data_IF_294635661645
#
_entry.id   IF_294635661645
#
_cell.length_a   1.000
_cell.length_b   1.000
_cell.length_c   1.000
_cell.angle_alpha   90.00
_cell.angle_beta   90.00
_cell.angle_gamma   90.00
#
_symmetry.space_group_name_H-M   'P 1'
#
loop_
_entity.id
_entity.type
_entity.pdbx_description
1 polymer ?
#
# COMPACT_ATOMS: atom_id res chain seq x y z
N UNK A 1 1.88 76.91 20.37
CA UNK A 1 0.41 76.33 19.65
C UNK A 1 1.10 75.92 18.27
N UNK A 2 2.05 74.95 18.02
CA UNK A 2 2.28 74.41 16.44
C UNK A 2 1.66 73.70 15.86
N UNK A 3 1.12 74.01 15.11
CA UNK A 3 -0.06 73.28 14.36
C UNK A 3 0.63 72.04 13.19
N UNK A 4 0.38 71.05 13.15
CA UNK A 4 1.23 70.40 12.07
C UNK A 4 -0.09 70.46 10.83
N UNK A 5 0.65 71.18 10.19
CA UNK A 5 -0.10 70.78 8.65
C UNK A 5 0.28 69.51 8.26
N UNK A 6 -1.06 69.06 7.86
CA UNK A 6 -0.97 67.57 6.90
C UNK A 6 -1.10 67.69 5.71
N UNK A 7 0.29 67.65 5.25
CA UNK A 7 0.54 67.57 3.78
C UNK A 7 -0.25 66.99 2.69
N UNK A 8 -1.50 67.60 2.15
CA UNK A 8 -2.19 66.98 1.25
C UNK A 8 -2.05 67.04 0.26
N UNK A 9 -1.01 66.07 -0.22
CA UNK A 9 -0.62 65.44 -1.90
C UNK A 9 -1.11 64.34 -2.04
N UNK A 10 -1.95 64.76 -3.09
CA UNK A 10 -2.41 63.21 -3.45
C UNK A 10 -1.38 62.46 -4.32
N UNK A 11 -1.35 60.83 -4.72
CA UNK A 11 -0.94 59.95 -5.25
C UNK A 11 -0.89 60.31 -6.44
N UNK A 12 0.58 60.37 -7.35
CA UNK A 12 0.70 60.45 -8.53
C UNK A 12 0.37 58.75 -9.01
N UNK A 13 -0.03 58.88 -10.42
CA UNK A 13 -0.35 57.74 -11.11
C UNK A 13 0.59 56.85 -11.40
N UNK A 14 2.01 57.54 -11.36
CA UNK A 14 3.09 56.76 -11.67
C UNK A 14 3.60 55.66 -10.07
N UNK A 15 3.02 56.33 -8.74
CA UNK A 15 3.36 55.67 -7.45
C UNK A 15 1.99 54.52 -7.74
N UNK A 16 0.72 54.73 -8.18
CA UNK A 16 -0.15 53.79 -7.99
C UNK A 16 0.37 52.50 -8.70
N UNK A 17 0.82 52.93 -10.31
CA UNK A 17 1.65 52.41 -11.09
C UNK A 17 2.34 50.97 -10.54
N UNK A 18 3.80 51.62 -9.50
CA UNK A 18 4.48 50.97 -8.88
C UNK A 18 3.95 50.14 -7.48
N UNK A 19 3.43 50.25 -7.27
CA UNK A 19 2.56 50.05 -6.33
C UNK A 19 1.38 48.36 -6.78
N UNK A 20 1.05 48.72 -7.64
CA UNK A 20 0.61 47.74 -8.56
C UNK A 20 1.19 46.46 -9.19
N UNK A 21 2.30 47.25 -9.72
CA UNK A 21 3.42 46.24 -10.23
C UNK A 21 3.97 45.24 -9.46
N UNK A 22 4.23 46.21 -8.11
CA UNK A 22 4.78 44.70 -6.61
C UNK A 22 3.90 44.04 -6.41
N UNK A 23 3.06 44.86 -5.94
CA UNK A 23 1.65 43.78 -5.59
C UNK A 23 1.45 42.76 -6.64
N UNK A 24 1.51 43.05 -8.01
CA UNK A 24 1.09 41.64 -9.10
C UNK A 24 2.29 40.69 -8.96
N UNK A 25 3.50 40.96 -8.62
CA UNK A 25 4.63 40.19 -8.21
C UNK A 25 4.61 39.67 -7.23
N UNK A 26 3.93 40.44 -6.09
CA UNK A 26 3.95 39.21 -4.60
C UNK A 26 3.23 38.09 -4.41
N UNK A 27 1.98 38.36 -5.68
CA UNK A 27 0.67 37.94 -6.07
C UNK A 27 1.37 36.45 -6.28
N UNK A 28 1.91 36.41 -7.33
CA UNK A 28 2.67 35.53 -8.74
C UNK A 28 3.47 34.98 -7.78
N UNK A 29 4.25 35.31 -7.05
CA UNK A 29 5.41 34.60 -5.83
C UNK A 29 4.52 33.68 -4.66
N UNK A 30 3.49 34.06 -4.21
CA UNK A 30 2.68 33.57 -3.25
C UNK A 30 1.67 32.77 -4.01
N UNK A 31 1.18 32.77 -5.31
CA UNK A 31 0.69 31.78 -5.55
C UNK A 31 1.02 30.34 -6.88
N UNK A 32 2.74 30.94 -6.74
CA UNK A 32 3.53 29.33 -7.06
C UNK A 32 4.06 28.74 -6.07
N UNK A 33 3.90 29.54 -4.22
CA UNK A 33 4.44 28.64 -3.63
C UNK A 33 3.10 27.60 -3.27
N UNK A 34 2.09 28.33 -3.17
CA UNK A 34 0.93 27.95 -2.91
C UNK A 34 0.52 26.62 -3.77
N UNK A 35 0.79 26.87 -5.06
CA UNK A 35 0.75 25.61 -6.25
C UNK A 35 1.45 24.47 -5.52
N UNK A 36 2.65 24.60 -5.05
CA UNK A 36 4.09 23.60 -5.30
C UNK A 36 3.69 23.03 -3.77
N UNK A 37 3.04 24.03 -2.34
CA UNK A 37 2.36 23.06 -1.33
C UNK A 37 1.23 22.34 -1.43
N UNK A 38 0.36 22.78 -2.20
CA UNK A 38 -0.61 21.65 -2.73
C UNK A 38 -0.68 20.49 -3.20
N UNK A 39 0.87 20.68 -4.18
CA UNK A 39 1.96 19.31 -4.50
C UNK A 39 2.10 18.48 -3.63
N UNK A 40 3.26 19.46 -2.96
CA UNK A 40 3.56 18.27 -2.18
C UNK A 40 2.73 17.53 -1.09
N UNK A 41 1.90 18.16 -0.56
CA UNK A 41 0.61 17.60 0.24
C UNK A 41 0.13 16.28 -0.43
N UNK A 42 -0.52 16.41 -1.65
CA UNK A 42 -1.36 15.70 -2.35
C UNK A 42 -0.15 13.75 -2.63
N UNK A 43 1.05 14.39 -2.87
CA UNK A 43 1.66 13.28 -3.03
C UNK A 43 2.49 12.98 -1.43
N UNK A 44 2.40 13.54 -0.41
CA UNK A 44 2.51 12.94 0.58
C UNK A 44 1.57 12.52 1.44
N UNK A 45 0.05 12.75 1.16
CA UNK A 45 -0.84 11.87 1.39
C UNK A 45 -0.92 10.35 0.71
N UNK A 46 -0.88 10.70 -0.57
CA UNK A 46 -0.47 9.46 -1.28
C UNK A 46 0.46 8.28 -0.87
N UNK A 47 1.59 9.04 -0.84
CA UNK A 47 2.58 8.23 -0.24
C UNK A 47 2.31 7.39 1.59
N UNK A 48 1.73 8.11 2.21
CA UNK A 48 1.14 7.60 3.55
C UNK A 48 -0.12 6.97 3.27
N UNK A 49 -0.93 6.86 2.11
CA UNK A 49 -1.85 6.19 2.15
C UNK A 49 -1.32 4.55 1.57
N UNK A 50 -0.53 4.84 0.80
CA UNK A 50 -0.20 3.54 -0.09
C UNK A 50 0.69 2.52 1.63
N UNK A 51 1.03 3.37 2.01
CA UNK A 51 1.60 2.95 2.92
C UNK A 51 1.21 1.94 4.35
N UNK A 52 0.35 2.72 4.78
CA UNK A 52 -0.91 2.16 5.81
C UNK A 52 -1.67 1.40 5.28
N UNK A 53 -2.50 1.24 3.71
CA UNK A 53 -3.15 0.13 3.73
C UNK A 53 -2.05 -1.19 3.22
N UNK A 54 -1.09 -1.13 2.69
CA UNK A 54 -0.34 -2.03 2.68
C UNK A 54 0.63 -3.08 4.41
N UNK A 55 0.60 -1.77 5.24
CA UNK A 55 0.31 -2.24 6.43
C UNK A 55 -0.86 -2.86 6.89
N UNK A 56 -1.91 -1.95 6.79
CA UNK A 56 -2.70 -2.69 7.56
C UNK A 56 -3.32 -3.82 7.10
N UNK A 57 -3.34 -4.20 5.29
CA UNK A 57 -3.48 -5.80 5.08
C UNK A 57 -2.19 -6.69 5.49
N UNK A 58 -1.42 -6.30 5.71
CA UNK A 58 -0.59 -7.51 6.20
C UNK A 58 -0.39 -7.98 7.25
N UNK A 59 -0.58 -6.96 7.93
CA UNK A 59 -0.81 -7.47 9.61
C UNK A 59 -2.03 -8.03 9.98
N UNK A 60 -3.50 -7.69 9.31
CA UNK A 60 -4.62 -8.32 9.39
C UNK A 60 -4.58 -10.11 9.24
N UNK A 61 -4.01 -9.83 7.88
CA UNK A 61 -3.90 -11.27 7.26
C UNK A 61 -2.58 -12.12 7.78
N UNK A 62 -1.62 -11.59 8.22
CA UNK A 62 -0.40 -12.42 9.03
C UNK A 62 -1.42 -12.18 10.65
N UNK A 63 -2.21 -11.96 11.50
CA UNK A 63 -2.46 -12.28 12.59
C UNK A 63 -3.93 -13.07 12.11
N UNK A 64 -4.36 -13.08 11.12
CA UNK A 64 -5.23 -14.25 10.83
C UNK A 64 -4.60 -15.54 10.68
N UNK A 65 -3.84 -15.75 9.86
CA UNK A 65 -2.52 -16.73 9.38
C UNK A 65 -2.17 -17.53 10.75
N UNK A 66 -1.89 -16.56 11.85
CA UNK A 66 -1.26 -17.08 12.97
C UNK A 66 -2.38 -17.28 13.99
N UNK A 67 -3.61 -16.99 13.60
CA UNK A 67 -4.61 -17.64 14.59
C UNK A 67 -5.80 -18.78 13.49
N UNK A 68 -4.59 -19.62 12.59
CA UNK A 68 -4.95 -20.34 11.99
C UNK A 68 -5.01 -21.67 13.00
N UNK A 69 -5.72 -22.45 12.69
CA UNK A 69 -6.16 -24.12 13.47
C UNK A 69 -5.55 -25.30 12.16
N UNK A 70 -4.98 -26.35 12.66
CA UNK A 70 -4.74 -27.72 12.05
C UNK A 70 -6.18 -27.87 11.86
N UNK A 71 -6.58 -28.64 10.84
CA UNK A 71 -7.73 -28.90 9.92
C UNK A 71 -7.93 -30.50 10.30
N UNK A 72 -8.78 -30.38 11.31
CA UNK A 72 -9.10 -31.68 11.95
C UNK A 72 -8.06 -32.67 13.32
N UNK A 73 -8.17 -33.94 12.90
CA UNK A 73 -6.48 -34.34 13.50
C UNK A 73 -5.29 -34.78 12.81
N UNK A 74 -5.09 -33.39 12.02
CA UNK A 74 -3.62 -33.20 11.35
C UNK A 74 -2.68 -32.41 11.19
N UNK A 75 -1.73 -32.73 10.76
CA UNK A 75 -0.85 -31.73 10.85
C UNK A 75 -1.05 -30.43 9.44
N UNK A 76 -1.92 -30.45 9.16
CA UNK A 76 -2.34 -29.32 8.03
C UNK A 76 -2.90 -28.21 8.54
N UNK A 77 -2.44 -26.98 8.43
CA UNK A 77 -3.16 -25.85 8.75
C UNK A 77 -3.90 -24.75 7.14
N UNK A 78 -3.27 -25.07 6.24
CA UNK A 78 -3.89 -24.77 5.00
C UNK A 78 -4.34 -25.59 4.35
N UNK A 79 -5.91 -24.88 4.17
CA UNK A 79 -6.95 -26.04 3.85
C UNK A 79 -7.02 -25.86 1.80
N UNK A 80 -6.48 -24.45 1.47
CA UNK A 80 -5.98 -24.11 0.16
C UNK A 80 -4.78 -23.35 -0.19
N UNK A 81 -4.00 -23.27 -1.28
CA UNK A 81 -3.36 -22.24 -1.94
C UNK A 81 -3.30 -22.43 -3.11
N UNK A 82 -2.51 -21.12 -3.72
CA UNK A 82 -2.48 -20.75 -4.98
C UNK A 82 -0.78 -21.67 -5.31
N UNK A 83 -0.79 -22.54 -6.06
CA UNK A 83 0.24 -23.33 -6.80
C UNK A 83 1.51 -22.50 -7.01
N UNK A 84 1.32 -21.56 -7.38
CA UNK A 84 2.70 -21.05 -7.33
C UNK A 84 3.42 -20.12 -6.51
N UNK A 85 3.02 -20.63 -5.44
CA UNK A 85 3.36 -20.60 -3.79
C UNK A 85 5.00 -20.86 -3.79
N UNK A 86 5.07 -21.99 -4.81
CA UNK A 86 6.49 -22.62 -4.60
C UNK A 86 7.09 -22.20 -5.64
N UNK A 87 6.76 -21.19 -6.89
CA UNK A 87 7.48 -20.58 -7.86
C UNK A 87 8.32 -19.39 -7.25
N UNK A 88 9.34 -19.82 -7.77
CA UNK A 88 10.53 -18.43 -7.81
C UNK A 88 11.19 -18.25 -6.33
N UNK A 89 12.79 -18.02 -6.18
CA UNK A 89 13.08 -18.09 -5.11
C UNK A 89 12.44 -16.21 -4.00
N UNK A 90 12.16 -16.20 -3.34
CA UNK A 90 11.65 -14.73 -2.77
C UNK A 90 12.87 -13.76 -2.13
N UNK A 91 13.09 -12.32 -2.69
CA UNK A 91 11.83 -11.77 -3.44
C UNK A 91 12.05 -12.01 -4.60
N UNK A 92 11.34 -11.99 -5.68
CA UNK A 92 11.46 -12.33 -7.17
C UNK A 92 10.21 -12.43 -8.34
N UNK A 93 10.19 -12.90 -8.97
CA UNK A 93 8.87 -13.77 -9.98
C UNK A 93 8.28 -14.98 -9.12
N UNK A 94 7.50 -15.04 -8.89
CA UNK A 94 6.73 -16.41 -8.30
C UNK A 94 5.52 -15.60 -6.72
N UNK A 95 5.90 -16.55 -6.32
CA UNK A 95 4.33 -16.69 -5.40
C UNK A 95 3.11 -16.89 -5.58
N UNK A 96 2.17 -17.58 -5.06
CA UNK A 96 0.60 -17.42 -4.58
C UNK A 96 0.10 -16.04 -4.87
N UNK A 97 -1.32 -15.57 -4.89
CA UNK A 97 -2.21 -15.39 -5.40
C UNK A 97 -3.33 -14.68 -3.87
N UNK A 98 -3.53 -16.62 -3.62
CA UNK A 98 -4.59 -16.77 -2.76
C UNK A 98 -3.98 -18.04 -1.47
N UNK A 99 -4.59 -17.64 -0.92
CA UNK A 99 -4.55 -18.63 0.89
C UNK A 99 -5.90 -18.84 0.87
N UNK A 100 -6.18 -19.90 1.61
CA UNK A 100 -7.24 -20.53 2.40
C UNK A 100 -6.58 -21.28 3.37
N UNK A 101 -7.46 -21.16 4.79
CA UNK A 101 -7.36 -21.83 6.13
C UNK A 101 -8.33 -21.37 7.27
N UNK A 102 -8.57 -22.63 8.13
CA UNK A 102 -9.49 -22.50 9.24
C UNK A 102 -9.24 -21.36 10.40
N UNK A 103 -9.92 -20.60 11.05
CA UNK A 103 -9.63 -19.81 11.76
C UNK A 103 -9.56 -20.68 13.10
N UNK A 104 -9.12 -20.01 14.34
CA UNK A 104 -9.79 -20.72 15.72
C UNK A 104 -11.13 -20.91 16.33
N UNK A 105 -11.78 -19.86 15.41
CA UNK A 105 -13.11 -20.54 15.90
C UNK A 105 -13.69 -21.36 14.49
N UNK A 106 -13.27 -21.47 13.66
CA UNK A 106 -13.60 -23.02 12.93
C UNK A 106 -14.47 -22.30 11.49
N UNK A 107 -13.89 -21.32 11.69
CA UNK A 107 -14.20 -20.45 10.23
C UNK A 107 -13.18 -20.63 9.06
N UNK A 108 -14.18 -20.98 8.31
CA UNK A 108 -13.13 -20.50 7.07
C UNK A 108 -12.56 -19.70 6.36
N UNK A 109 -11.23 -19.04 6.67
CA UNK A 109 -10.62 -17.33 6.10
C UNK A 109 -10.33 -18.14 4.71
N UNK A 110 -10.42 -17.06 3.45
CA UNK A 110 -9.55 -16.76 2.31
C UNK A 110 -9.31 -15.66 1.81
N UNK A 111 -8.04 -15.56 1.62
CA UNK A 111 -7.19 -14.25 1.27
C UNK A 111 -7.03 -14.77 -0.31
N UNK A 112 -7.66 -13.33 -1.02
CA UNK A 112 -7.29 -13.56 -2.40
C UNK A 112 -6.63 -12.28 -3.02
N UNK A 113 -5.78 -11.84 -4.04
CA UNK A 113 -5.92 -10.70 -4.90
C UNK A 113 -7.06 -11.13 -6.13
N UNK A 114 -8.27 -10.25 -6.38
CA UNK A 114 -8.96 -10.62 -7.49
C UNK A 114 -8.93 -8.86 -8.29
N UNK A 115 -8.74 -9.07 -9.42
CA UNK A 115 -8.87 -8.67 -10.23
C UNK A 115 -7.77 -8.98 -11.77
N UNK A 116 -7.41 -8.44 -12.97
CA UNK A 116 -6.89 -8.79 -14.06
C UNK A 116 -5.80 -7.72 -13.88
N UNK A 117 -4.33 -8.52 -14.20
CA UNK A 117 -3.52 -7.97 -14.75
C UNK A 117 -2.86 -6.55 -13.87
N UNK A 118 -2.66 -6.70 -12.30
CA UNK A 118 -2.64 -5.77 -11.22
C UNK A 118 -1.55 -4.87 -11.45
N UNK A 119 -0.56 -5.67 -12.02
CA UNK A 119 0.95 -4.86 -12.28
C UNK A 119 0.87 -3.87 -13.15
N UNK A 120 0.13 -4.16 -14.05
CA UNK A 120 0.34 -2.92 -15.24
C UNK A 120 -1.55 -2.56 -14.91
N UNK A 121 -2.32 -2.19 -14.37
CA UNK A 121 -3.30 -1.82 -13.80
C UNK A 121 -2.93 -0.09 -13.72
N UNK A 122 -4.16 0.92 -13.25
CA UNK A 122 -3.73 2.23 -13.05
C UNK A 122 -3.70 2.12 -11.79
N UNK A 123 -4.65 1.71 -11.26
CA UNK A 123 -5.39 1.59 -10.19
C UNK A 123 -5.43 0.64 -9.16
N UNK A 124 -4.61 -0.50 -9.71
CA UNK A 124 -4.20 -2.41 -8.83
C UNK A 124 -4.90 -2.98 -8.65
N UNK A 125 -5.39 -4.30 -7.91
CA UNK A 125 -6.48 -4.88 -7.63
C UNK A 125 -6.57 -4.99 -6.53
N UNK A 126 -8.10 -5.15 -5.89
CA UNK A 126 -8.44 -5.88 -4.46
C UNK A 126 -7.65 -6.88 -4.16
N UNK A 127 -7.44 -6.71 -2.71
CA UNK A 127 -6.93 -8.04 -1.83
C UNK A 127 -8.58 -8.12 -1.09
N UNK A 128 -8.75 -9.12 -1.21
CA UNK A 128 -10.22 -9.76 -0.38
C UNK A 128 -9.62 -10.52 0.40
N UNK A 129 -10.90 -10.62 1.34
CA UNK A 129 -10.90 -11.45 2.31
C UNK A 129 -12.45 -12.14 2.67
N UNK A 130 -12.72 -13.20 2.40
CA UNK A 130 -13.51 -14.16 2.06
C UNK A 130 -14.75 -13.81 0.84
N UNK A 131 -14.17 -12.86 -0.16
CA UNK A 131 -14.97 -12.00 -0.72
C UNK A 131 -14.80 -10.56 -0.70
N UNK A 132 -14.98 -10.26 0.56
CA UNK A 132 -15.19 -8.70 0.60
C UNK A 132 -13.42 -8.14 0.56
N UNK A 133 -13.94 -6.68 0.07
CA UNK A 133 -12.39 -6.10 -0.48
C UNK A 133 -11.93 -5.40 0.91
N UNK A 134 -10.68 -5.22 0.72
CA UNK A 134 -9.84 -5.12 2.19
C UNK A 134 -9.28 -3.58 2.50
N UNK A 135 -8.65 -3.90 0.87
CA UNK A 135 -7.90 -2.55 0.37
C UNK A 135 -8.12 -2.73 -1.06
N UNK A 136 -7.70 -1.82 -1.99
CA UNK A 136 -7.33 -1.82 -2.83
C UNK A 136 -6.36 -0.92 -3.91
N UNK A 137 -5.63 -1.06 -4.70
CA UNK A 137 -4.20 -0.06 -4.97
C UNK A 137 -3.42 -1.40 -4.87
N UNK A 138 -3.44 -2.75 -4.91
CA UNK A 138 -2.55 -3.60 -4.75
C UNK A 138 -2.01 -4.29 -6.18
N UNK A 139 -0.67 -4.17 -6.52
CA UNK A 139 -0.28 -4.30 -7.28
C UNK A 139 0.14 -5.55 -7.52
N UNK A 140 0.50 -6.47 -6.52
CA UNK A 140 1.19 -7.61 -6.64
C UNK A 140 0.62 -8.33 -5.02
N UNK A 141 -0.08 -9.53 -4.69
CA UNK A 141 -0.02 -10.47 -3.67
C UNK A 141 1.11 -11.46 -3.69
N UNK A 142 2.27 -12.10 -2.91
CA UNK A 142 3.23 -12.81 -3.16
C UNK A 142 3.07 -13.61 -2.09
N UNK A 143 2.35 -14.84 -1.74
CA UNK A 143 2.53 -15.92 -1.11
C UNK A 143 3.28 -17.17 -1.15
N UNK A 144 5.05 -17.44 -0.10
CA UNK A 144 5.39 -18.31 -0.88
C UNK A 144 4.77 -19.23 0.30
N UNK A 145 5.27 -20.67 0.31
CA UNK A 145 5.24 -21.56 0.77
C UNK A 145 6.38 -22.47 1.53
N UNK A 146 6.84 -22.89 2.50
CA UNK A 146 7.40 -23.57 3.09
C UNK A 146 7.42 -25.15 3.42
N UNK A 147 7.96 -25.93 3.45
CA UNK A 147 8.23 -27.11 4.18
C UNK A 147 9.41 -26.93 5.36
N UNK A 148 9.65 -27.81 6.41
CA UNK A 148 10.09 -28.21 7.20
C UNK A 148 11.53 -28.76 7.47
N UNK A 149 12.30 -28.61 5.83
CA UNK A 149 13.22 -29.19 5.20
C UNK A 149 14.47 -28.36 5.75
N UNK A 150 15.86 -28.49 6.17
CA UNK A 150 17.34 -28.11 6.37
C UNK A 150 17.71 -28.28 4.96
N UNK A 151 18.03 -27.10 4.41
CA UNK A 151 17.76 -26.18 4.24
C UNK A 151 15.76 -26.22 3.42
N UNK A 152 15.28 -24.69 4.19
CA UNK A 152 14.06 -24.79 3.59
C UNK A 152 13.43 -24.50 2.47
N UNK A 153 12.67 -25.38 1.53
CA UNK A 153 12.37 -25.76 0.35
C UNK A 153 11.10 -25.36 0.29
N UNK A 154 10.48 -24.41 -1.03
CA UNK A 154 9.18 -24.25 -1.50
C UNK A 154 8.57 -25.16 -1.61
N UNK A 155 7.44 -25.40 -1.22
CA UNK A 155 6.90 -26.88 -1.25
C UNK A 155 5.01 -26.38 -1.37
N UNK A 156 4.33 -26.45 -2.29
CA UNK A 156 2.94 -26.91 -2.01
C UNK A 156 2.30 -27.71 -1.89
N UNK A 157 2.34 -28.51 -1.52
CA UNK A 157 1.84 -29.63 -0.73
C UNK A 157 1.63 -29.54 0.71
N UNK A 158 -0.05 -29.31 1.04
CA UNK A 158 -0.28 -28.88 1.92
C UNK A 158 -0.38 -29.36 3.27
N UNK A 159 0.22 -30.66 2.98
CA UNK A 159 0.37 -31.54 4.85
C UNK A 159 1.83 -30.93 4.80
N UNK A 160 2.57 -30.31 3.89
CA UNK A 160 4.25 -30.21 4.34
C UNK A 160 4.14 -28.40 4.18
N UNK A 161 3.29 -28.10 4.27
CA UNK A 161 3.51 -26.23 4.62
C UNK A 161 3.97 -25.61 6.26
N UNK A 162 4.88 -25.24 6.36
CA UNK A 162 5.57 -24.91 7.71
C UNK A 162 6.20 -23.62 7.92
N UNK A 163 6.24 -23.24 7.00
CA UNK A 163 6.26 -21.41 7.01
C UNK A 163 5.51 -20.99 5.67
N UNK A 164 5.31 -19.92 5.96
CA UNK A 164 4.94 -18.96 4.82
C UNK A 164 4.93 -17.50 4.92
N UNK A 165 5.43 -17.19 3.72
CA UNK A 165 6.05 -15.78 3.66
C UNK A 165 5.01 -15.07 2.77
N UNK A 166 4.82 -13.45 3.01
CA UNK A 166 4.01 -13.27 2.22
C UNK A 166 4.39 -11.48 2.25
N UNK A 167 4.46 -10.88 0.81
CA UNK A 167 4.47 -10.08 0.38
C UNK A 167 2.99 -9.42 -0.13
N UNK A 168 3.19 -8.00 -0.05
CA UNK A 168 2.29 -7.32 -0.47
C UNK A 168 2.50 -5.61 -1.14
N UNK A 169 2.24 -5.71 -2.34
CA UNK A 169 3.26 -4.30 -3.14
C UNK A 169 1.59 -4.28 -3.77
N UNK A 170 1.40 -3.01 -2.77
CA UNK A 170 0.38 -1.56 -2.87
C UNK A 170 1.40 -0.39 -3.98
N UNK A 171 0.06 0.17 -4.87
CA UNK A 171 0.39 1.47 -5.44
C UNK A 171 -0.57 2.34 -5.24
N UNK A 172 -0.52 3.74 -5.52
CA UNK A 172 -1.81 4.81 -5.38
C UNK A 172 -2.57 4.35 -6.17
N UNK A 173 -3.92 4.62 -5.94
CA UNK A 173 -5.61 4.01 -6.79
C UNK A 173 -5.61 5.31 -7.52
N UNK A 174 -5.43 6.41 -7.32
CA UNK A 174 -5.47 7.66 -7.81
C UNK A 174 -4.73 6.99 -9.10
N UNK A 175 -4.77 7.37 -10.07
CA UNK A 175 -4.27 6.50 -11.43
C UNK A 175 -3.25 7.93 -11.99
N UNK A 176 -2.26 7.71 -11.79
CA UNK A 176 -0.55 8.17 -12.08
C UNK A 176 -0.01 7.96 -13.28
N UNK A 177 0.54 8.51 -13.56
CA UNK A 177 1.78 8.29 -14.92
C UNK A 177 2.90 7.86 -14.31
N UNK A 178 3.37 6.73 -14.91
CA UNK A 178 4.24 5.94 -14.59
C UNK A 178 5.79 7.09 -14.26
N UNK A 179 6.17 6.63 -13.37
CA UNK A 179 7.48 7.85 -12.32
C UNK A 179 7.03 9.19 -12.34
N UNK A 180 5.45 9.16 -12.28
CA UNK A 180 5.63 10.75 -11.83
C UNK A 180 5.35 10.50 -10.40
N UNK A 181 5.67 11.82 -9.71
CA UNK A 181 5.74 12.18 -8.34
C UNK A 181 4.37 12.01 -7.73
N UNK A 182 3.21 11.22 -8.34
CA UNK A 182 1.78 10.98 -7.89
C UNK A 182 1.90 9.10 -7.75
N UNK A 183 2.68 8.51 -8.58
CA UNK A 183 3.29 7.54 -8.48
C UNK A 183 3.80 6.70 -7.23
N UNK A 184 2.84 6.59 -6.38
CA UNK A 184 3.57 5.78 -5.28
C UNK A 184 3.80 4.47 -4.84
N UNK A 185 4.35 3.46 -4.50
CA UNK A 185 4.39 2.35 -4.07
C UNK A 185 4.87 2.25 -3.00
N UNK A 186 4.34 1.06 -1.88
CA UNK A 186 4.91 0.26 -0.63
C UNK A 186 4.75 -1.10 -1.14
N UNK A 187 5.96 -1.86 -0.47
CA UNK A 187 5.92 -2.97 -0.83
C UNK A 187 6.12 -3.46 1.06
N UNK A 188 5.47 -4.67 1.35
CA UNK A 188 5.63 -5.06 2.81
C UNK A 188 5.20 -6.48 2.82
N UNK A 189 6.34 -7.23 3.90
CA UNK A 189 6.60 -8.08 3.59
C UNK A 189 6.81 -8.77 5.23
N UNK A 190 6.14 -9.93 5.38
CA UNK A 190 6.36 -10.97 6.85
C UNK A 190 6.03 -12.45 6.64
N UNK A 191 6.74 -13.22 8.14
CA UNK A 191 6.85 -14.66 7.53
C UNK A 191 6.74 -15.18 8.75
N UNK A 192 5.38 -16.16 8.69
CA UNK A 192 4.86 -16.76 9.49
C UNK A 192 5.34 -18.70 9.75
N UNK A 193 6.01 -18.95 11.19
CA UNK A 193 5.96 -20.36 11.43
C UNK A 193 4.74 -20.91 11.75
N UNK A 194 4.16 -21.94 11.53
CA UNK A 194 3.37 -22.93 12.38
C UNK A 194 3.67 -23.40 13.21
N UNK A 195 3.53 -23.13 14.68
CA UNK A 195 4.48 -24.15 15.71
C UNK A 195 3.89 -25.43 16.27
N UNK A 196 2.56 -25.57 16.08
CA UNK A 196 1.28 -26.52 16.45
C UNK A 196 1.33 -28.00 15.38
N UNK A 197 2.27 -28.11 14.09
CA UNK A 197 2.24 -29.02 13.15
C UNK A 197 2.90 -30.06 13.73
N UNK A 198 3.15 -31.15 14.46
CA UNK A 198 3.31 -32.17 14.71
C UNK A 198 3.29 -33.07 13.82
#
# INVERSE_FOLDING_TARGET
>A
MKRFVRDTRGFTLAELLIVVAILGFMMGALFTLQRQGQLAYLTGAARVEVQQNARFALDMMISDIRSALPVGATSRVITNIDAACQNGPPPGTGGGTSISFTDQTGTAVTYALVGASCATSATGCDLQKNGTTIIGGVQALQIWCYNNATPAVLNNTLDNIREIRVQITTKTERGAAAGSPGDQHAIVESRVRFRNVL
#
